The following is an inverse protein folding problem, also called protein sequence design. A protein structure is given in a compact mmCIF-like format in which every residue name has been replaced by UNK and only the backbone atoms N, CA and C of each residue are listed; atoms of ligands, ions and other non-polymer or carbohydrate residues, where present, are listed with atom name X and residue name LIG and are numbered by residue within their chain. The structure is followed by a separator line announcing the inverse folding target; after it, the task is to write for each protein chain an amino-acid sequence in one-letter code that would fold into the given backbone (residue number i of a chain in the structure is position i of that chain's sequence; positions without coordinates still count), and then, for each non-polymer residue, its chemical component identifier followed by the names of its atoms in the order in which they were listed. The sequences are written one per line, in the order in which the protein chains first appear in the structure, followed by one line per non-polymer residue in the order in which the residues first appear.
data_IF_311338933344
#
_entry.id   IF_311338933344
#
_cell.length_a   1.000
_cell.length_b   1.000
_cell.length_c   1.000
_cell.angle_alpha   90.00
_cell.angle_beta   90.00
_cell.angle_gamma   90.00
#
_symmetry.space_group_name_H-M   'P 1'
#
loop_
_entity.id
_entity.type
_entity.pdbx_description
1 polymer ?
#
# COMPACT_ATOMS: atom_id res chain seq x y z
N UNK A 1 2.68 5.10 -11.10
CA UNK A 1 3.09 5.81 -12.19
C UNK A 1 3.12 5.16 -13.38
N UNK A 2 2.89 3.85 -13.63
CA UNK A 2 2.82 3.00 -14.55
C UNK A 2 0.99 3.00 -14.92
N UNK A 3 0.95 2.52 -13.62
CA UNK A 3 -0.59 1.99 -13.23
C UNK A 3 -1.63 2.92 -14.01
N UNK A 4 -1.69 3.93 -14.27
CA UNK A 4 -2.35 5.11 -14.84
C UNK A 4 -2.22 5.06 -16.20
N UNK A 5 -1.21 4.84 -16.75
CA UNK A 5 -0.92 4.58 -18.05
C UNK A 5 -1.76 3.34 -18.63
N UNK A 6 -1.26 2.14 -18.15
CA UNK A 6 -1.55 0.98 -18.11
C UNK A 6 -3.12 0.90 -18.21
N UNK A 7 -4.05 1.75 -17.16
CA UNK A 7 -5.31 2.08 -17.04
C UNK A 7 -6.16 2.63 -18.52
N UNK A 8 -5.29 3.25 -18.78
CA UNK A 8 -5.58 4.48 -20.05
C UNK A 8 -5.01 3.61 -21.14
N UNK A 9 -4.38 2.91 -21.56
CA UNK A 9 -4.25 1.82 -22.67
C UNK A 9 -5.20 0.60 -22.69
N UNK A 10 -6.07 -0.09 -21.33
CA UNK A 10 -6.79 -0.88 -21.44
C UNK A 10 -8.15 -0.19 -22.22
N UNK A 11 -8.54 0.94 -21.65
CA UNK A 11 -9.96 1.42 -21.48
C UNK A 11 -9.84 1.59 -22.90
N UNK A 12 -8.61 2.61 -23.86
CA UNK A 12 -8.17 2.31 -25.03
C UNK A 12 -8.70 1.41 -26.11
N UNK A 13 -8.21 0.43 -26.05
CA UNK A 13 -8.30 -1.00 -26.49
C UNK A 13 -9.55 -1.53 -26.45
N UNK A 14 -9.92 -1.63 -25.55
CA UNK A 14 -11.07 -2.43 -25.56
C UNK A 14 -11.97 -1.98 -25.91
N UNK A 15 -12.48 -0.06 -26.32
CA UNK A 15 -13.15 0.12 -26.44
C UNK A 15 -12.87 1.00 -28.02
N UNK A 16 -11.73 0.94 -28.67
CA UNK A 16 -11.37 0.63 -29.50
C UNK A 16 -11.95 -0.79 -30.72
N UNK A 17 -10.94 -1.68 -30.04
CA UNK A 17 -11.60 -3.45 -30.73
C UNK A 17 -13.35 -2.87 -30.90
N UNK A 18 -13.98 -2.74 -30.33
CA UNK A 18 -15.16 -3.11 -29.77
C UNK A 18 -15.94 -2.43 -31.01
N UNK A 19 -15.08 -0.98 -30.97
CA UNK A 19 -15.90 -0.25 -32.62
C UNK A 19 -15.16 -0.50 -33.86
N UNK A 20 -14.04 -1.11 -33.56
CA UNK A 20 -13.51 -1.68 -35.58
C UNK A 20 -14.51 -3.07 -35.42
N UNK A 21 -15.01 -3.89 -34.18
CA UNK A 21 -16.02 -4.89 -35.07
C UNK A 21 -17.36 -3.86 -35.45
N UNK A 22 -17.79 -2.61 -35.59
CA UNK A 22 -19.18 -2.01 -36.02
C UNK A 22 -19.92 -2.25 -35.09
N UNK A 23 -19.52 -2.43 -33.34
CA UNK A 23 -20.61 -2.44 -32.99
C UNK A 23 -20.89 -0.72 -31.74
N UNK A 24 -21.86 -0.87 -31.97
CA UNK A 24 -22.33 0.41 -31.17
C UNK A 24 -22.06 0.76 -29.64
N UNK A 25 -21.30 2.02 -29.07
CA UNK A 25 -21.21 1.97 -28.15
C UNK A 25 -22.10 1.69 -26.64
N UNK A 26 -23.44 2.00 -27.19
CA UNK A 26 -24.62 2.59 -26.37
C UNK A 26 -24.74 0.91 -26.21
N UNK A 27 -24.38 -0.46 -26.37
CA UNK A 27 -24.66 -1.43 -26.11
C UNK A 27 -23.94 -2.48 -24.96
N UNK A 28 -22.59 -1.60 -25.06
CA UNK A 28 -21.63 -1.63 -23.89
C UNK A 28 -22.57 -1.38 -22.40
N UNK A 29 -23.45 -0.26 -22.82
CA UNK A 29 -24.30 -0.12 -21.15
C UNK A 29 -25.52 -0.45 -20.79
N UNK A 30 -25.27 -1.87 -20.61
CA UNK A 30 -26.08 -2.39 -20.21
C UNK A 30 -26.51 -2.98 -18.85
N UNK A 31 -27.04 -2.17 -17.59
CA UNK A 31 -27.04 -2.14 -16.33
C UNK A 31 -27.61 -3.70 -15.68
N UNK A 32 -28.29 -4.63 -16.65
CA UNK A 32 -28.30 -5.69 -15.95
C UNK A 32 -27.18 -6.44 -16.01
N UNK A 33 -26.01 -6.58 -17.03
CA UNK A 33 -24.87 -7.15 -16.96
C UNK A 33 -24.17 -6.90 -15.88
N UNK A 34 -23.91 -5.53 -15.60
CA UNK A 34 -23.09 -5.25 -14.16
C UNK A 34 -23.90 -6.15 -12.81
N UNK A 35 -25.02 -6.06 -13.23
CA UNK A 35 -25.88 -6.93 -11.75
C UNK A 35 -25.02 -8.14 -11.97
N UNK A 36 -25.01 -8.93 -12.82
CA UNK A 36 -25.08 -10.87 -13.32
C UNK A 36 -23.60 -10.58 -12.98
N UNK A 37 -22.80 -10.32 -13.86
CA UNK A 37 -21.42 -10.28 -13.55
C UNK A 37 -20.78 -9.81 -12.37
N UNK A 38 -20.93 -9.01 -12.16
CA UNK A 38 -20.56 -8.32 -10.45
C UNK A 38 -21.34 -9.35 -9.62
N UNK A 39 -22.60 -9.87 -9.53
CA UNK A 39 -22.85 -10.65 -8.77
C UNK A 39 -22.35 -12.08 -8.84
N UNK A 40 -22.41 -12.50 -10.18
CA UNK A 40 -21.34 -13.76 -10.15
C UNK A 40 -19.87 -13.93 -9.42
N UNK A 41 -19.59 -12.57 -9.71
CA UNK A 41 -17.59 -12.08 -9.46
C UNK A 41 -17.85 -12.21 -7.63
N UNK A 42 -18.54 -11.76 -7.04
CA UNK A 42 -19.03 -11.71 -5.51
C UNK A 42 -19.52 -13.02 -5.54
N UNK A 43 -20.08 -13.45 -5.62
CA UNK A 43 -20.82 -14.66 -5.45
C UNK A 43 -19.43 -15.99 -5.65
N UNK A 44 -18.57 -16.13 -6.31
CA UNK A 44 -17.67 -16.94 -6.70
C UNK A 44 -16.16 -16.68 -5.74
N UNK A 45 -16.10 -14.92 -5.41
CA UNK A 45 -15.31 -14.99 -4.36
C UNK A 45 -15.85 -15.70 -2.74
N UNK A 46 -16.87 -15.56 -2.70
CA UNK A 46 -17.40 -15.92 -1.64
C UNK A 46 -17.35 -17.44 -1.15
N UNK A 47 -17.71 -18.07 -2.75
CA UNK A 47 -17.32 -19.54 -2.63
C UNK A 47 -16.26 -20.28 -2.71
N UNK A 48 -15.29 -19.31 -3.22
CA UNK A 48 -13.77 -19.74 -3.85
C UNK A 48 -13.39 -19.48 -2.42
N UNK A 49 -13.30 -18.89 -0.99
CA UNK A 49 -12.74 -18.36 0.23
C UNK A 49 -13.41 -18.46 1.35
N UNK A 50 -12.49 -18.80 2.59
CA UNK A 50 -12.84 -19.00 3.48
C UNK A 50 -13.31 -17.70 4.94
N UNK A 51 -13.92 -17.50 5.57
CA UNK A 51 -14.33 -16.47 6.36
C UNK A 51 -13.16 -15.23 6.36
N UNK A 52 -12.13 -15.85 6.84
CA UNK A 52 -10.90 -15.31 7.11
C UNK A 52 -10.31 -14.74 6.02
N UNK A 53 -9.99 -15.40 5.28
CA UNK A 53 -10.13 -14.55 3.66
C UNK A 53 -10.63 -13.34 3.10
N UNK A 54 -11.83 -13.63 2.82
CA UNK A 54 -12.84 -12.63 3.02
C UNK A 54 -12.56 -11.45 3.75
N UNK A 55 -12.56 -11.51 5.28
CA UNK A 55 -12.54 -10.47 5.74
C UNK A 55 -11.05 -9.99 5.89
N UNK A 56 -10.14 -10.64 5.46
CA UNK A 56 -9.02 -10.00 5.61
C UNK A 56 -8.57 -9.45 3.87
N UNK A 57 -9.28 -9.72 3.08
CA UNK A 57 -9.56 -9.12 1.76
C UNK A 57 -10.15 -7.27 1.60
N UNK A 58 -11.75 -7.57 2.79
CA UNK A 58 -12.26 -6.14 2.49
C UNK A 58 -11.86 -5.49 3.66
N UNK A 59 -11.19 -5.51 4.46
CA UNK A 59 -9.26 -5.00 5.23
C UNK A 59 -8.59 -3.66 4.07
N UNK A 60 -8.41 -5.10 3.70
CA UNK A 60 -7.18 -4.52 2.47
C UNK A 60 -7.57 -3.27 1.39
N UNK A 61 -9.07 -3.46 1.29
CA UNK A 61 -9.81 -3.00 0.17
C UNK A 61 -9.73 -1.62 0.41
N UNK A 62 -9.73 -0.70 1.20
CA UNK A 62 -9.35 0.78 1.38
C UNK A 62 -8.14 1.31 1.68
N UNK A 63 -6.96 0.45 1.99
CA UNK A 63 -5.43 0.39 1.89
C UNK A 63 -5.08 0.94 0.39
N UNK A 64 -5.86 -0.05 -0.45
CA UNK A 64 -5.30 0.17 -1.81
C UNK A 64 -5.44 1.51 -2.41
N UNK A 65 -6.80 2.42 -1.87
CA UNK A 65 -7.07 3.28 -2.66
C UNK A 65 -6.47 4.47 -1.57
N UNK A 66 -5.30 3.98 -0.54
CA UNK A 66 -4.69 4.92 0.34
C UNK A 66 -3.15 5.25 -0.03
N UNK A 67 -2.60 6.35 -0.59
CA UNK A 67 -1.48 6.59 -1.01
C UNK A 67 -0.67 5.84 -0.31
N UNK A 68 0.54 5.50 -0.69
CA UNK A 68 1.67 4.61 -0.37
C UNK A 68 2.33 5.53 0.63
N UNK A 69 2.30 4.65 1.91
CA UNK A 69 2.98 5.42 3.47
C UNK A 69 4.55 5.42 3.19
N UNK A 70 4.74 4.28 2.45
CA UNK A 70 6.08 4.49 2.05
C UNK A 70 6.81 5.60 1.43
N UNK A 71 6.96 6.52 2.15
CA UNK A 71 7.59 8.09 0.86
C UNK A 71 9.30 7.49 1.24
N UNK A 72 10.06 8.13 -0.33
CA UNK A 72 11.04 8.15 -0.19
C UNK A 72 12.29 9.03 1.58
N UNK A 73 11.40 9.63 1.76
CA UNK A 73 11.70 10.46 2.89
C UNK A 73 12.17 9.30 4.45
N UNK A 74 11.28 8.95 4.06
CA UNK A 74 10.88 7.58 5.29
C UNK A 74 11.81 6.74 4.85
N UNK A 75 12.15 6.39 3.96
CA UNK A 75 13.49 5.17 3.29
C UNK A 75 14.63 6.40 4.03
N UNK A 76 14.82 7.46 3.63
CA UNK A 76 16.17 8.19 3.40
C UNK A 76 16.75 8.37 5.05
N UNK A 77 15.63 8.64 5.75
CA UNK A 77 15.26 8.78 7.73
C UNK A 77 15.94 7.07 8.19
N UNK A 78 15.02 6.06 7.37
CA UNK A 78 15.31 4.52 8.06
C UNK A 78 16.62 4.60 7.95
N UNK A 79 17.30 4.57 6.56
CA UNK A 79 18.98 4.62 6.78
C UNK A 79 19.66 5.57 7.44
N UNK A 80 19.53 6.43 7.73
CA UNK A 80 20.21 7.28 8.27
C UNK A 80 20.14 7.26 10.33
N UNK A 81 18.83 6.21 9.81
CA UNK A 81 19.26 5.78 11.67
C UNK A 81 19.67 4.47 11.39
N UNK A 82 19.90 3.46 10.60
CA UNK A 82 20.98 2.61 10.82
C UNK A 82 21.99 3.07 10.95
N UNK A 83 22.67 3.81 9.67
CA UNK A 83 23.45 4.35 9.84
C UNK A 83 24.18 4.98 10.98
N UNK A 84 23.58 5.51 11.89
CA UNK A 84 23.34 6.48 13.28
C UNK A 84 24.14 5.32 14.12
N UNK A 85 23.47 4.10 14.29
CA UNK A 85 23.37 3.08 15.08
C UNK A 85 24.78 2.24 15.20
N UNK A 86 24.79 2.00 13.41
CA UNK A 86 26.21 1.61 12.95
C UNK A 86 27.07 1.98 13.52
N UNK A 87 27.82 3.51 13.16
CA UNK A 87 28.65 4.13 13.60
C UNK A 87 28.69 4.30 14.64
N UNK A 88 28.09 4.48 15.59
CA UNK A 88 27.78 4.42 17.32
C UNK A 88 28.43 3.14 17.76
N UNK A 89 27.59 1.92 16.93
CA UNK A 89 28.32 0.41 17.86
C UNK A 89 29.66 0.68 17.28
N UNK A 90 30.35 0.83 16.38
CA UNK A 90 31.72 1.02 15.88
C UNK A 90 32.48 1.81 16.85
N UNK A 91 31.98 2.84 17.33
CA UNK A 91 33.26 3.75 17.99
C UNK A 91 32.93 4.00 19.40
N UNK A 92 31.84 2.91 20.19
CA UNK A 92 31.51 3.24 21.35
C UNK A 92 31.67 1.70 22.47
N UNK A 93 32.06 -0.05 20.85
CA UNK A 93 31.40 -0.81 21.38
C UNK A 93 29.85 -1.43 21.50
N UNK A 94 29.68 -2.57 21.32
CA UNK A 94 28.56 -3.24 21.45
C UNK A 94 27.80 -2.95 22.65
N UNK A 95 28.71 -2.75 24.07
CA UNK A 95 27.53 -2.62 25.07
C UNK A 95 27.37 -1.13 25.37
N UNK A 96 27.63 -0.55 24.44
CA UNK A 96 27.19 0.94 24.33
C UNK A 96 25.44 0.95 24.34
N UNK A 97 25.29 0.00 22.79
CA UNK A 97 24.23 -0.20 22.06
C UNK A 97 23.15 -0.77 23.15
N UNK A 98 23.62 -1.94 23.53
CA UNK A 98 22.88 -2.79 24.50
C UNK A 98 21.87 -1.80 25.53
N UNK A 99 22.45 -0.97 26.05
CA UNK A 99 22.27 0.46 27.24
C UNK A 99 20.85 0.81 26.41
N UNK A 100 21.18 1.41 25.00
CA UNK A 100 20.37 2.01 24.25
C UNK A 100 18.79 1.53 23.88
N UNK A 101 18.71 0.24 23.24
CA UNK A 101 18.36 -0.65 23.07
C UNK A 101 17.22 -0.99 24.78
N UNK A 102 17.85 -1.22 25.48
CA UNK A 102 17.04 -1.71 26.62
C UNK A 102 16.20 -0.26 27.16
N UNK A 103 16.76 0.98 26.97
CA UNK A 103 15.97 1.76 27.90
C UNK A 103 15.81 3.21 26.16
N UNK A 104 14.94 3.15 25.72
CA UNK A 104 14.59 3.61 24.62
C UNK A 104 13.97 5.24 25.05
N UNK A 105 13.08 4.68 26.13
CA UNK A 105 12.45 5.75 26.50
C UNK A 105 12.41 6.85 27.22
N UNK A 106 14.29 6.78 27.56
CA UNK A 106 14.63 7.49 28.11
C UNK A 106 16.13 8.70 27.63
N UNK A 107 16.61 8.15 26.94
CA UNK A 107 17.28 9.02 25.69
C UNK A 107 16.50 10.13 24.43
N UNK A 108 17.14 11.04 25.18
CA UNK A 108 16.29 12.36 24.10
C UNK A 108 16.72 12.13 22.45
N UNK A 109 17.53 11.24 21.81
CA UNK A 109 18.08 11.00 20.64
C UNK A 109 17.43 10.01 19.71
N UNK A 110 16.25 9.23 20.56
CA UNK A 110 15.54 7.83 19.78
C UNK A 110 14.61 8.76 20.41
N UNK A 111 13.83 9.20 21.30
CA UNK A 111 12.62 10.10 21.52
C UNK A 111 12.19 11.49 20.68
N UNK A 112 13.04 12.00 20.16
CA UNK A 112 12.76 12.84 18.84
C UNK A 112 12.74 12.10 17.46
N UNK A 113 13.39 11.15 17.82
CA UNK A 113 13.14 10.12 16.23
C UNK A 113 11.87 9.69 16.48
N UNK A 114 11.02 8.33 17.76
CA UNK A 114 9.79 8.25 17.32
C UNK A 114 8.92 9.02 17.36
N UNK A 115 9.09 10.23 18.23
CA UNK A 115 8.02 11.32 18.21
C UNK A 115 8.14 11.58 16.95
N UNK A 116 9.27 11.99 15.72
CA UNK A 116 8.90 12.11 14.45
C UNK A 116 8.60 11.50 13.63
N UNK A 117 8.45 9.70 13.95
CA UNK A 117 7.77 8.67 13.25
C UNK A 117 6.26 8.67 13.69
N UNK A 118 6.22 9.23 14.71
CA UNK A 118 4.70 9.29 15.44
C UNK A 118 3.62 10.37 14.84
N UNK A 119 4.71 11.13 14.77
CA UNK A 119 3.62 12.47 14.53
C UNK A 119 3.28 12.65 12.95
N UNK A 120 3.82 12.04 12.84
CA UNK A 120 3.45 12.17 10.57
C UNK A 120 2.67 10.78 10.15
N UNK A 121 2.33 9.69 10.87
CA UNK A 121 1.40 8.82 10.82
C UNK A 121 -0.30 8.88 10.84
N UNK A 122 -0.30 10.07 11.57
CA UNK A 122 -1.81 10.74 11.87
C UNK A 122 -2.37 12.40 10.74
N UNK A 123 -1.62 12.64 9.90
CA UNK A 123 -2.00 13.67 8.92
C UNK A 123 -2.09 13.04 8.00
#
# INVERSE_FOLDING_TARGET
MLILIGYLVVFRDSVRGYMLTGGHLGALYQPAEFVIIGGAGIGAFIVGNNGKAIKGTLKALPLLFRRSKYTKSMYMDLMALLYRLMAKSRQQGMFSLERDIENPKERRNLRQLSAYFSGRHDA
#
